data_IF_596484869864
#
_entry.id   IF_596484869864
#
_cell.length_a   1.000
_cell.length_b   1.000
_cell.length_c   1.000
_cell.angle_alpha   90.00
_cell.angle_beta   90.00
_cell.angle_gamma   90.00
#
_symmetry.space_group_name_H-M   'P 1'
#
loop_
_entity.id
_entity.type
_entity.pdbx_description
1 polymer ?
#
# COMPACT_ATOMS: atom_id res chain seq x y z
N UNK A 1 -8.91 -4.15 18.67
CA UNK A 1 -8.69 -5.50 18.49
C UNK A 1 -6.84 -5.31 18.13
N UNK A 2 -6.27 -4.73 17.09
CA UNK A 2 -5.54 -5.03 16.71
C UNK A 2 -4.41 -4.93 17.79
N UNK A 3 -4.53 -3.86 19.10
CA UNK A 3 -2.95 -3.75 19.40
C UNK A 3 -3.41 -4.98 20.36
N UNK A 4 -4.39 -5.69 21.14
CA UNK A 4 -4.50 -6.92 22.48
C UNK A 4 -3.29 -7.91 21.25
N UNK A 5 -4.15 -7.93 19.68
CA UNK A 5 -3.26 -9.05 19.10
C UNK A 5 -1.90 -9.33 18.90
N UNK A 6 -1.45 -7.81 18.38
CA UNK A 6 0.18 -7.15 18.86
C UNK A 6 0.86 -7.75 19.55
N UNK A 7 -0.10 -7.44 20.63
CA UNK A 7 0.56 -7.72 21.96
C UNK A 7 0.82 -9.55 22.53
N UNK A 8 0.34 -9.87 22.28
CA UNK A 8 0.28 -11.53 22.43
C UNK A 8 1.20 -11.89 21.38
N UNK A 9 0.89 -11.45 19.88
CA UNK A 9 1.47 -12.20 18.79
C UNK A 9 1.96 -10.81 17.44
N UNK A 10 3.41 -10.43 18.08
CA UNK A 10 3.88 -9.16 17.07
C UNK A 10 4.32 -9.92 15.68
N UNK A 11 4.54 -10.67 15.76
CA UNK A 11 4.24 -10.91 14.10
C UNK A 11 3.16 -11.59 13.24
N UNK A 12 1.88 -10.89 13.93
CA UNK A 12 0.41 -11.55 13.11
C UNK A 12 0.73 -10.40 11.83
N UNK A 13 1.01 -10.86 10.76
CA UNK A 13 0.36 -10.38 9.31
C UNK A 13 -0.67 -9.59 9.49
N UNK A 14 -1.52 -10.16 9.41
CA UNK A 14 -3.44 -9.52 9.59
C UNK A 14 -3.52 -8.34 10.18
N UNK A 15 -2.90 -8.39 10.91
CA UNK A 15 -3.31 -7.46 12.35
C UNK A 15 -2.49 -6.23 12.04
N UNK A 16 -1.53 -6.13 11.06
CA UNK A 16 -0.24 -4.96 11.10
C UNK A 16 -0.94 -4.61 9.91
N UNK A 17 -1.48 -5.19 8.44
CA UNK A 17 -1.93 -4.94 7.46
C UNK A 17 -3.56 -4.14 8.25
N UNK A 18 -4.37 -4.98 9.13
CA UNK A 18 -5.74 -4.27 9.46
C UNK A 18 -5.49 -3.09 10.26
N UNK A 19 -4.33 -2.93 10.90
CA UNK A 19 -4.27 -1.33 11.78
C UNK A 19 -3.57 -0.29 10.71
N UNK A 20 -2.89 -1.07 10.13
CA UNK A 20 -2.43 0.18 8.87
C UNK A 20 -3.66 0.87 8.43
N UNK A 21 -5.00 0.35 7.71
CA UNK A 21 -6.06 0.09 7.22
C UNK A 21 -6.93 1.18 7.89
N UNK A 22 -6.70 0.84 9.11
CA UNK A 22 -7.88 1.57 10.24
C UNK A 22 -6.68 2.88 10.19
N UNK A 23 -5.55 2.95 9.98
CA UNK A 23 -4.97 4.52 10.60
C UNK A 23 -4.84 5.07 9.23
N UNK A 24 -4.82 4.52 8.01
CA UNK A 24 -5.11 5.54 6.67
C UNK A 24 -6.71 6.15 6.49
N UNK A 25 -7.20 5.24 7.34
CA UNK A 25 -9.00 5.74 7.41
C UNK A 25 -8.92 6.95 8.22
N UNK A 26 -7.94 7.34 9.52
CA UNK A 26 -7.99 7.78 10.12
C UNK A 26 -7.07 9.06 9.28
N UNK A 27 -6.62 9.27 8.52
CA UNK A 27 -5.42 10.35 7.95
C UNK A 27 -4.60 9.92 8.69
N UNK A 28 -4.01 9.19 9.65
CA UNK A 28 -2.28 8.96 9.82
C UNK A 28 -1.30 8.34 9.30
N UNK A 29 -1.19 9.20 7.86
CA UNK A 29 -0.51 8.22 7.09
C UNK A 29 0.86 7.82 7.45
N UNK A 30 1.60 8.32 8.25
CA UNK A 30 3.25 7.94 8.50
C UNK A 30 3.07 7.00 9.44
N UNK A 31 1.82 6.63 10.62
CA UNK A 31 1.45 5.59 11.34
C UNK A 31 1.31 4.10 10.67
N UNK A 32 -0.03 4.81 9.49
CA UNK A 32 0.04 3.41 8.42
C UNK A 32 0.75 3.00 7.54
N UNK A 33 1.93 3.63 7.38
CA UNK A 33 3.18 2.70 6.55
C UNK A 33 4.18 2.54 7.62
N UNK A 34 4.03 2.75 8.83
CA UNK A 34 4.78 2.35 9.90
C UNK A 34 3.95 0.54 10.00
N UNK A 35 2.78 0.36 9.79
CA UNK A 35 1.87 -0.74 9.74
C UNK A 35 1.96 -1.94 8.53
N UNK A 36 2.14 -1.09 7.66
CA UNK A 36 2.31 -1.51 6.10
C UNK A 36 3.67 -2.39 6.49
N UNK A 37 4.69 -1.55 6.38
CA UNK A 37 6.02 -1.66 6.36
C UNK A 37 6.35 -3.06 7.37
N UNK A 38 6.06 -2.69 8.58
CA UNK A 38 5.87 -4.43 9.54
C UNK A 38 5.29 -5.51 8.83
N UNK A 39 3.53 -5.14 8.19
CA UNK A 39 3.17 -6.73 7.51
C UNK A 39 4.07 -7.13 6.44
N UNK A 40 5.14 -5.86 5.68
CA UNK A 40 5.95 -6.52 4.46
C UNK A 40 7.33 -6.70 4.79
N UNK A 41 7.35 -7.34 5.84
CA UNK A 41 8.79 -7.61 6.56
C UNK A 41 8.13 -8.65 7.07
N UNK A 42 7.01 -9.11 7.62
CA UNK A 42 6.26 -10.72 7.59
C UNK A 42 6.00 -11.07 6.69
N UNK A 43 5.53 -10.59 5.57
CA UNK A 43 5.31 -10.97 4.31
C UNK A 43 4.82 -10.42 3.30
N UNK A 44 5.91 -10.30 2.47
CA UNK A 44 6.12 -9.09 1.27
C UNK A 44 5.45 -9.47 -0.16
N UNK A 45 4.86 -10.73 -0.07
CA UNK A 45 4.36 -11.73 -1.40
C UNK A 45 2.65 -11.46 -1.34
N UNK A 46 1.99 -10.45 -0.52
CA UNK A 46 1.03 -9.97 -0.73
C UNK A 46 1.02 -8.58 -1.18
N UNK A 47 -0.02 -8.16 -1.95
CA UNK A 47 0.24 -6.90 -2.62
C UNK A 47 -0.38 -6.04 -2.15
N UNK A 48 -1.19 -6.28 -1.24
CA UNK A 48 -2.54 -5.46 -0.51
C UNK A 48 -1.23 -4.13 0.15
N UNK A 49 -0.76 -4.67 1.08
CA UNK A 49 0.14 -3.47 1.93
C UNK A 49 1.04 -2.81 1.05
N UNK A 50 1.62 -2.90 -0.14
CA UNK A 50 2.13 -2.28 -1.32
C UNK A 50 1.27 -1.34 -1.63
N UNK A 51 0.43 -2.06 -2.31
CA UNK A 51 -1.22 -1.25 -2.86
C UNK A 51 -1.44 -0.15 -1.59
N UNK A 52 -1.37 -0.35 -0.62
CA UNK A 52 -1.98 0.81 0.26
C UNK A 52 -1.03 1.64 1.01
N UNK A 53 0.47 1.25 1.17
CA UNK A 53 1.22 1.97 1.46
C UNK A 53 1.55 3.08 0.74
N UNK A 54 1.08 2.30 -1.15
CA UNK A 54 1.43 3.86 -1.90
C UNK A 54 0.08 4.86 -2.38
N UNK A 55 -1.13 4.36 -1.88
CA UNK A 55 -1.89 5.12 -1.54
C UNK A 55 -1.57 6.50 -0.24
N UNK A 56 -0.83 5.89 0.09
CA UNK A 56 -0.34 6.89 1.34
C UNK A 56 0.79 8.14 1.32
N UNK A 57 1.57 7.53 0.00
CA UNK A 57 2.85 8.48 -0.69
C UNK A 57 1.63 9.17 -1.42
N UNK A 58 0.95 8.82 -2.05
CA UNK A 58 0.21 9.52 -3.35
C UNK A 58 -0.35 11.12 -2.87
N UNK A 59 -1.47 10.70 -1.59
CA UNK A 59 -1.38 11.73 -0.50
C UNK A 59 -0.76 12.58 -0.28
N UNK A 60 0.79 12.13 -0.20
CA UNK A 60 1.87 13.22 0.16
C UNK A 60 2.44 13.68 -0.96
N UNK A 61 2.03 13.51 -2.31
CA UNK A 61 2.26 13.71 -3.59
C UNK A 61 3.95 13.49 -3.81
N UNK A 62 4.58 11.80 -3.29
CA UNK A 62 5.62 11.23 -3.22
C UNK A 62 5.40 10.21 -4.52
N UNK A 63 5.63 10.88 -5.88
CA UNK A 63 5.33 10.15 -7.00
C UNK A 63 6.33 8.82 -6.95
N UNK A 64 7.13 8.78 -6.54
CA UNK A 64 8.61 8.22 -6.43
C UNK A 64 8.57 6.84 -5.64
N UNK A 65 7.61 7.15 -4.59
CA UNK A 65 7.19 5.97 -3.52
C UNK A 65 5.73 5.89 -4.12
N UNK A 66 5.16 6.23 -4.16
CA UNK A 66 3.90 5.66 -5.18
C UNK A 66 4.31 4.62 -6.52
N UNK A 67 5.01 5.15 -7.35
CA UNK A 67 5.37 4.12 -8.93
C UNK A 67 6.35 2.90 -7.86
N UNK A 68 7.19 3.34 -7.01
CA UNK A 68 7.86 2.09 -6.36
C UNK A 68 7.41 0.93 -5.77
N UNK A 69 6.18 1.49 -4.99
CA UNK A 69 5.04 0.42 -4.04
C UNK A 69 4.37 -0.40 -5.35
N UNK A 70 3.79 0.36 -5.85
CA UNK A 70 2.25 0.12 -6.90
C UNK A 70 3.25 -0.92 -8.30
N UNK A 71 4.43 -0.64 -8.36
CA UNK A 71 5.45 -2.08 -9.43
C UNK A 71 5.55 -3.09 -8.65
N UNK A 72 5.50 -3.01 -7.42
CA UNK A 72 5.79 -4.39 -6.54
C UNK A 72 4.24 -4.88 -6.57
N UNK A 73 3.26 -4.03 -6.36
CA UNK A 73 2.43 -4.80 -6.20
C UNK A 73 1.93 -5.40 -7.15
N UNK A 74 1.92 -4.63 -8.64
CA UNK A 74 1.82 -5.44 -9.73
C UNK A 74 2.66 -6.25 -10.13
N UNK A 75 3.89 -6.51 -9.91
CA UNK A 75 4.44 -8.00 -10.15
C UNK A 75 4.34 -8.91 -9.57
N UNK A 76 3.54 -8.47 -7.95
CA UNK A 76 2.77 -9.86 -7.61
C UNK A 76 1.55 -10.43 -8.14
N UNK A 77 0.46 -8.95 -8.30
CA UNK A 77 -0.28 -9.63 -9.26
C UNK A 77 -0.89 -8.22 -10.46
N UNK A 78 -0.75 -8.59 -10.85
CA UNK A 78 -0.88 -7.55 -12.95
C UNK A 78 -2.18 -7.14 -13.12
N UNK A 79 -3.29 -7.42 -12.45
CA UNK A 79 -4.15 -7.12 -12.18
C UNK A 79 -4.27 -5.53 -11.78
N UNK A 80 -3.76 -5.66 -10.40
CA UNK A 80 -3.71 -4.27 -9.69
C UNK A 80 -3.15 -2.80 -10.85
N UNK A 81 -2.68 -2.79 -11.83
CA UNK A 81 -2.44 -2.09 -13.07
C UNK A 81 -3.87 -1.22 -13.49
N UNK A 82 -4.71 -2.04 -13.49
CA UNK A 82 -6.35 -1.92 -14.01
C UNK A 82 -6.89 -1.22 -13.04
N UNK A 83 -6.88 -2.06 -11.82
CA UNK A 83 -7.35 -1.35 -10.62
C UNK A 83 -6.63 0.19 -10.36
N UNK A 84 -5.49 0.73 -10.43
CA UNK A 84 -4.57 1.93 -10.22
C UNK A 84 -5.55 2.74 -11.57
N UNK A 85 -5.58 2.44 -12.66
CA UNK A 85 -5.85 3.09 -13.85
C UNK A 85 -7.79 3.48 -13.28
N UNK A 86 -8.36 2.89 -12.28
CA UNK A 86 -9.68 3.32 -12.39
C UNK A 86 -9.78 3.73 -10.69
N UNK A 87 -8.47 3.76 -10.13
CA UNK A 87 -8.74 4.72 -8.82
C UNK A 87 -8.49 6.35 -8.12
N UNK A 88 -9.40 6.91 -8.30
CA UNK A 88 -9.01 8.35 -8.43
C UNK A 88 -7.91 8.85 -7.03
N UNK A 89 -7.69 7.87 -5.88
CA UNK A 89 -6.26 7.95 -5.29
C UNK A 89 -4.97 8.19 -5.95
N UNK A 90 -5.09 7.86 -7.63
CA UNK A 90 -3.78 7.77 -7.98
C UNK A 90 -3.95 8.26 -9.11
N UNK A 91 -4.70 9.20 -9.72
CA UNK A 91 -4.77 10.55 -11.01
C UNK A 91 -3.64 11.33 -11.17
N UNK A 92 -2.63 11.28 -10.33
CA UNK A 92 -1.47 11.87 -10.04
C UNK A 92 -0.08 10.89 -11.12
N UNK A 93 -0.66 9.88 -11.54
CA UNK A 93 0.36 9.02 -11.90
C UNK A 93 0.59 8.49 -13.63
N UNK A 94 -1.08 9.00 -13.60
CA UNK A 94 -1.93 8.75 -15.21
C UNK A 94 -1.27 8.30 -16.23
N UNK A 95 -0.59 9.59 -15.97
CA UNK A 95 0.66 10.01 -17.59
C UNK A 95 1.69 9.74 -17.41
N UNK A 96 2.10 8.92 -16.02
CA UNK A 96 3.41 8.11 -16.04
C UNK A 96 3.95 7.03 -16.78
N UNK A 97 4.87 6.82 -17.38
CA UNK A 97 5.46 6.05 -18.12
C UNK A 97 5.02 4.59 -17.70
N UNK A 98 4.60 4.37 -16.87
CA UNK A 98 4.12 3.03 -15.87
C UNK A 98 3.02 3.13 -16.37
N UNK A 99 2.26 3.46 -16.61
CA UNK A 99 0.74 3.65 -16.89
C UNK A 99 0.27 4.08 -18.24
N UNK A 100 0.90 4.88 -19.09
CA UNK A 100 0.90 4.83 -20.20
C UNK A 100 1.55 3.96 -21.62
N UNK A 101 2.24 3.21 -21.32
CA UNK A 101 2.56 2.26 -21.90
C UNK A 101 2.05 0.77 -21.49
N UNK A 102 0.55 0.83 -22.21
CA UNK A 102 -0.10 -0.78 -22.67
C UNK A 102 0.19 -0.97 -24.28
N UNK A 103 1.06 -1.52 -24.58
CA UNK A 103 0.77 -2.37 -25.97
C UNK A 103 -0.21 -2.96 -26.32
#
# INVERSE_FOLDING_TARGET
MYDKTLQTNPDFYEAWLGRGIAFTRLKQYETAIGCYNKALQLNSEHPEPWYEKARCYAIKKDIDLVIDNLQRAININPKIRKIVQQDPDFEIILDHEMFTQSS
#
